data_IF_841487710046
#
_entry.id   IF_841487710046
#
_cell.length_a   1.000
_cell.length_b   1.000
_cell.length_c   1.000
_cell.angle_alpha   90.00
_cell.angle_beta   90.00
_cell.angle_gamma   90.00
#
_symmetry.space_group_name_H-M   'P 1'
#
loop_
_entity.id
_entity.type
_entity.pdbx_description
1 polymer ?
#
# COMPACT_ATOMS: atom_id res chain seq x y z
N UNK A 1 -45.25 -16.34 41.34
CA UNK A 1 -44.79 -16.64 40.14
C UNK A 1 -43.25 -16.05 39.31
N UNK A 2 -42.59 -15.39 39.54
CA UNK A 2 -41.17 -15.11 39.10
C UNK A 2 -40.18 -15.97 38.56
N UNK A 3 -40.24 -17.24 39.94
CA UNK A 3 -39.27 -18.05 40.01
C UNK A 3 -39.41 -19.04 39.23
N UNK A 4 -40.30 -19.46 38.66
CA UNK A 4 -40.83 -20.64 37.81
C UNK A 4 -40.05 -20.60 36.72
N UNK A 5 -40.62 -19.22 35.84
CA UNK A 5 -40.00 -18.78 34.84
C UNK A 5 -38.60 -18.71 34.66
N UNK A 6 -37.48 -17.77 35.44
CA UNK A 6 -35.94 -18.25 36.21
C UNK A 6 -35.58 -19.65 36.18
N UNK A 7 -36.26 -20.77 36.33
CA UNK A 7 -35.65 -21.79 36.50
C UNK A 7 -35.70 -22.40 35.12
N UNK A 8 -37.33 -22.42 34.64
CA UNK A 8 -37.33 -22.31 33.42
C UNK A 8 -36.41 -22.09 31.73
N UNK A 9 -35.70 -21.02 32.08
CA UNK A 9 -35.26 -20.04 31.13
C UNK A 9 -33.38 -20.80 31.49
N UNK A 10 -33.26 -21.05 33.02
CA UNK A 10 -31.82 -21.42 33.21
C UNK A 10 -31.66 -22.57 32.73
N UNK A 11 -32.89 -23.85 32.74
CA UNK A 11 -32.42 -25.24 32.42
C UNK A 11 -32.33 -25.38 30.57
N UNK A 12 -33.34 -24.31 29.75
CA UNK A 12 -33.24 -24.21 28.54
C UNK A 12 -31.83 -23.48 28.35
N UNK A 13 -30.97 -22.61 28.71
CA UNK A 13 -29.91 -22.26 28.81
C UNK A 13 -28.76 -23.25 28.32
N UNK A 14 -29.19 -24.11 29.76
CA UNK A 14 -27.78 -25.16 29.97
C UNK A 14 -28.17 -26.00 28.81
N UNK A 15 -29.38 -26.67 28.45
CA UNK A 15 -29.52 -27.05 27.04
C UNK A 15 -28.66 -26.94 25.81
N UNK A 16 -29.16 -25.73 25.90
CA UNK A 16 -28.43 -24.99 24.80
C UNK A 16 -27.29 -25.40 24.36
N UNK A 17 -26.33 -24.51 25.87
CA UNK A 17 -24.75 -24.62 25.95
C UNK A 17 -24.57 -26.00 25.39
N UNK A 18 -24.78 -27.31 26.54
CA UNK A 18 -24.73 -28.37 25.89
C UNK A 18 -24.79 -28.67 24.49
N UNK A 19 -26.26 -28.67 24.16
CA UNK A 19 -26.04 -28.82 22.42
C UNK A 19 -24.92 -28.13 21.89
N UNK A 20 -24.89 -26.84 22.13
CA UNK A 20 -23.80 -25.90 21.11
C UNK A 20 -22.46 -26.43 21.38
N UNK A 21 -21.93 -26.99 22.47
CA UNK A 21 -21.04 -27.60 23.02
C UNK A 21 -20.59 -29.34 22.28
N UNK A 22 -21.67 -30.36 21.86
CA UNK A 22 -21.58 -31.35 21.37
C UNK A 22 -21.43 -30.72 19.89
N UNK A 23 -22.36 -29.78 19.08
CA UNK A 23 -22.10 -30.02 18.05
C UNK A 23 -20.91 -28.91 17.75
N UNK A 24 -19.92 -28.45 18.16
CA UNK A 24 -18.81 -27.96 17.97
C UNK A 24 -17.79 -29.29 18.03
N UNK A 25 -17.60 -29.92 19.41
CA UNK A 25 -17.06 -31.21 18.89
C UNK A 25 -17.41 -31.87 17.94
N UNK A 26 -18.88 -31.94 17.00
CA UNK A 26 -18.90 -33.19 15.70
C UNK A 26 -18.63 -32.50 15.02
N UNK A 27 -18.35 -31.18 14.94
CA UNK A 27 -17.84 -30.15 13.43
C UNK A 27 -16.51 -30.15 13.54
N UNK A 28 -15.39 -30.55 14.88
CA UNK A 28 -14.40 -30.37 14.79
C UNK A 28 -13.99 -31.72 14.33
N UNK A 29 -14.68 -32.99 14.85
CA UNK A 29 -14.81 -34.25 14.45
C UNK A 29 -14.00 -34.58 13.04
N UNK A 30 -15.31 -33.94 12.17
CA UNK A 30 -15.34 -34.11 10.88
C UNK A 30 -14.40 -33.25 10.38
N UNK A 31 -14.09 -32.05 10.57
CA UNK A 31 -13.21 -31.20 9.94
C UNK A 31 -11.74 -32.01 10.39
N UNK A 32 -11.48 -33.07 11.45
CA UNK A 32 -10.50 -33.45 11.68
C UNK A 32 -10.57 -34.57 10.77
N UNK A 33 -11.50 -35.71 10.31
CA UNK A 33 -11.55 -36.84 9.63
C UNK A 33 -11.45 -36.27 7.99
N UNK A 34 -12.15 -34.93 7.47
CA UNK A 34 -12.02 -34.74 6.41
C UNK A 34 -10.68 -33.93 6.29
N UNK A 35 -9.96 -33.83 6.90
CA UNK A 35 -8.40 -33.16 6.84
C UNK A 35 -7.12 -34.31 6.61
N UNK A 36 -7.49 -35.42 7.50
CA UNK A 36 -6.73 -36.76 7.68
C UNK A 36 -7.04 -37.51 6.00
N UNK A 37 -8.14 -37.73 5.72
CA UNK A 37 -8.47 -38.34 5.00
C UNK A 37 -9.05 -39.92 5.08
N UNK A 38 -8.90 -40.47 4.44
CA UNK A 38 -9.20 -42.07 4.74
C UNK A 38 -7.78 -43.08 4.53
N UNK A 39 -7.95 -44.06 5.08
CA UNK A 39 -6.79 -44.68 5.22
C UNK A 39 -6.12 -45.04 3.83
N UNK A 40 -5.09 -44.53 3.87
CA UNK A 40 -4.04 -44.71 2.32
C UNK A 40 -3.85 -43.09 1.85
N UNK A 41 -4.81 -42.39 2.03
CA UNK A 41 -5.08 -41.05 1.61
C UNK A 41 -4.40 -39.98 2.10
N UNK A 42 -4.18 -38.88 1.11
CA UNK A 42 -3.42 -37.92 1.81
C UNK A 42 -3.75 -36.85 2.69
N UNK A 43 -3.36 -36.64 4.10
CA UNK A 43 -3.60 -35.16 4.65
C UNK A 43 -3.79 -34.22 3.64
N UNK A 44 -4.95 -33.91 3.76
CA UNK A 44 -5.13 -32.73 3.03
C UNK A 44 -5.03 -31.02 3.71
N UNK A 45 -3.93 -30.62 3.47
CA UNK A 45 -3.67 -29.08 4.33
C UNK A 45 -4.04 -28.14 3.87
N UNK A 46 -5.51 -27.71 4.43
CA UNK A 46 -6.33 -26.51 4.04
C UNK A 46 -5.57 -25.41 4.17
N UNK A 47 -4.36 -25.10 4.57
CA UNK A 47 -3.98 -24.01 4.58
C UNK A 47 -2.63 -23.57 3.55
N UNK A 48 -2.72 -25.27 2.98
CA UNK A 48 -1.33 -25.00 2.02
C UNK A 48 -1.45 -23.95 0.97
N UNK A 49 -2.92 -23.45 0.52
CA UNK A 49 -2.79 -22.14 -0.36
C UNK A 49 -2.41 -20.91 -0.02
N UNK A 50 -2.97 -20.77 1.40
CA UNK A 50 -2.02 -19.45 1.51
C UNK A 50 -0.75 -19.68 2.03
N UNK A 51 -0.61 -20.75 2.74
CA UNK A 51 1.37 -20.51 2.72
C UNK A 51 2.52 -20.48 1.38
N UNK A 52 2.20 -21.18 0.38
CA UNK A 52 2.32 -20.89 -0.68
C UNK A 52 2.29 -19.55 -1.36
N UNK A 53 1.28 -18.57 -1.01
CA UNK A 53 0.94 -17.24 -1.61
C UNK A 53 1.77 -16.56 -0.56
N UNK A 54 2.07 -16.57 0.47
CA UNK A 54 2.75 -15.89 1.78
C UNK A 54 4.15 -16.56 0.92
N UNK A 55 4.42 -17.93 0.70
CA UNK A 55 5.83 -17.87 -0.11
C UNK A 55 6.53 -17.03 -1.02
N UNK A 56 5.09 -17.38 -2.12
CA UNK A 56 5.69 -16.27 -3.20
C UNK A 56 5.64 -14.42 -3.18
N UNK A 57 4.92 -14.17 -2.12
CA UNK A 57 5.02 -12.85 -1.80
C UNK A 57 6.86 -12.73 -1.21
N UNK A 58 6.78 -13.46 -0.32
CA UNK A 58 8.37 -13.33 0.22
C UNK A 58 9.39 -13.56 -0.75
N UNK A 59 9.09 -14.30 -2.32
CA UNK A 59 10.42 -14.70 -2.90
C UNK A 59 10.27 -12.99 -3.85
N UNK A 60 8.89 -13.00 -4.04
CA UNK A 60 8.90 -11.21 -5.07
C UNK A 60 9.59 -10.40 -4.16
N UNK A 61 9.73 -10.03 -2.77
CA UNK A 61 10.07 -9.05 -1.94
C UNK A 61 12.11 -9.09 -2.15
N UNK A 62 11.96 -10.46 -1.98
CA UNK A 62 13.62 -10.70 -1.93
C UNK A 62 13.98 -10.89 -3.20
N UNK A 63 13.56 -11.12 -4.53
CA UNK A 63 14.23 -10.96 -5.51
C UNK A 63 14.33 -9.17 -5.77
N UNK A 64 13.31 -8.66 -5.74
CA UNK A 64 13.59 -6.85 -5.41
C UNK A 64 14.35 -6.67 -4.84
N UNK A 65 14.36 -7.06 -3.63
CA UNK A 65 15.93 -6.55 -2.91
C UNK A 65 17.33 -6.48 -3.45
N UNK A 66 17.48 -8.45 -3.58
CA UNK A 66 18.63 -8.24 -4.57
C UNK A 66 18.97 -7.71 -5.67
N UNK A 67 18.01 -7.42 -6.72
CA UNK A 67 18.02 -6.59 -7.75
C UNK A 67 18.41 -5.01 -7.12
N UNK A 68 17.88 -4.60 -6.13
CA UNK A 68 18.25 -3.22 -6.00
C UNK A 68 19.82 -2.82 -5.24
N UNK A 69 20.13 -4.52 -4.65
CA UNK A 69 21.69 -4.39 -4.15
C UNK A 69 22.70 -4.29 -5.09
N UNK A 70 22.11 -5.53 -6.25
CA UNK A 70 22.76 -5.43 -7.37
C UNK A 70 23.13 -3.84 -7.97
N UNK A 71 22.40 -3.27 -8.76
CA UNK A 71 21.66 -1.86 -9.15
C UNK A 71 23.09 -0.49 -7.86
N UNK A 72 22.60 -1.18 -7.16
CA UNK A 72 23.72 -0.12 -6.09
C UNK A 72 25.16 -0.21 -6.22
N UNK A 73 25.65 -1.97 -5.84
CA UNK A 73 26.93 -2.38 -6.65
C UNK A 73 27.24 -1.93 -7.65
N UNK A 74 26.72 -1.77 -8.59
CA UNK A 74 27.06 -1.51 -10.01
C UNK A 74 26.88 -0.18 -10.11
N UNK A 75 26.47 1.05 -9.43
CA UNK A 75 26.59 2.25 -9.58
C UNK A 75 27.77 2.67 -8.06
N UNK A 76 28.20 1.89 -7.34
CA UNK A 76 28.90 1.92 -6.49
C UNK A 76 30.60 1.90 -7.72
N UNK A 77 30.25 1.12 -8.25
CA UNK A 77 32.00 0.60 -9.21
C UNK A 77 32.19 1.89 -9.91
N UNK A 78 30.57 2.27 -10.89
CA UNK A 78 31.16 3.30 -11.89
C UNK A 78 31.35 4.51 -11.16
N UNK A 79 30.75 4.50 -9.76
CA UNK A 79 31.56 6.25 -8.70
C UNK A 79 32.43 5.84 -8.50
N UNK A 80 33.63 4.42 -8.27
CA UNK A 80 34.61 4.55 -7.78
C UNK A 80 35.90 4.44 -9.38
N UNK A 81 35.37 4.08 -10.51
CA UNK A 81 35.99 4.54 -11.34
C UNK A 81 35.93 5.81 -12.10
N UNK A 82 35.15 6.37 -12.06
CA UNK A 82 34.97 7.80 -12.11
C UNK A 82 36.15 8.58 -11.23
N UNK A 83 35.59 8.44 -9.71
CA UNK A 83 36.56 8.97 -8.89
C UNK A 83 38.53 8.91 -9.23
N UNK A 84 38.62 7.25 -9.71
CA UNK A 84 40.19 6.79 -9.68
C UNK A 84 40.69 8.05 -11.29
N UNK A 85 39.38 7.95 -12.59
CA UNK A 85 40.18 8.93 -13.53
C UNK A 85 39.70 10.35 -13.49
N UNK A 86 39.08 10.69 -12.09
CA UNK A 86 39.55 12.04 -11.79
C UNK A 86 41.01 12.38 -11.58
N UNK A 87 41.09 11.78 -10.03
CA UNK A 87 42.93 11.33 -9.57
C UNK A 87 43.60 11.39 -10.94
N UNK A 88 43.38 10.18 -11.45
CA UNK A 88 44.95 10.42 -12.65
C UNK A 88 44.87 11.75 -13.16
N UNK A 89 43.69 12.05 -13.53
CA UNK A 89 44.07 13.33 -14.37
C UNK A 89 44.50 14.53 -13.80
N UNK A 90 44.47 15.10 -12.63
CA UNK A 90 44.83 15.64 -11.78
C UNK A 90 46.45 15.33 -11.73
N UNK A 91 46.70 14.36 -11.86
CA UNK A 91 48.52 14.24 -11.77
C UNK A 91 49.46 14.46 -12.63
N UNK A 92 48.70 14.50 -13.49
CA UNK A 92 49.19 14.68 -14.79
C UNK A 92 49.40 16.64 -15.36
N UNK A 93 48.97 17.10 -14.42
CA UNK A 93 48.65 18.74 -15.04
C UNK A 93 49.36 19.62 -14.11
N UNK A 94 50.62 19.99 -14.19
CA UNK A 94 50.79 20.80 -13.80
C UNK A 94 50.73 22.46 -14.44
N UNK A 95 49.37 22.69 -14.42
CA UNK A 95 49.35 23.79 -14.94
C UNK A 95 48.02 23.80 -14.43
N UNK A 96 47.14 23.92 -13.30
CA UNK A 96 45.81 23.90 -12.73
C UNK A 96 45.42 24.67 -12.06
N UNK A 97 46.15 25.91 -11.50
CA UNK A 97 45.58 26.80 -10.82
C UNK A 97 44.49 27.33 -11.28
N UNK A 98 45.01 28.25 -12.57
CA UNK A 98 44.45 29.07 -12.89
C UNK A 98 43.27 29.38 -13.69
N UNK A 99 43.17 28.26 -14.44
CA UNK A 99 42.36 27.30 -15.03
C UNK A 99 41.02 26.79 -14.23
N UNK A 100 41.51 26.24 -12.95
CA UNK A 100 40.52 25.25 -11.92
C UNK A 100 39.27 26.21 -11.75
N UNK A 101 40.01 27.65 -11.48
CA UNK A 101 38.96 29.10 -11.09
C UNK A 101 37.85 29.31 -12.30
N UNK A 102 38.23 28.92 -12.89
CA UNK A 102 37.27 29.45 -14.21
C UNK A 102 36.64 28.51 -14.59
N UNK A 103 36.64 27.05 -14.48
CA UNK A 103 35.97 25.92 -14.51
C UNK A 103 34.78 25.97 -13.27
N UNK A 104 35.41 25.89 -11.85
CA UNK A 104 34.66 26.02 -10.66
C UNK A 104 33.49 27.61 -10.52
N UNK A 105 34.12 28.81 -11.07
CA UNK A 105 33.17 29.30 -11.39
C UNK A 105 31.94 28.91 -12.25
N UNK A 106 32.19 28.85 -13.60
CA UNK A 106 31.20 27.81 -14.44
C UNK A 106 30.24 26.92 -13.78
N UNK A 107 30.81 25.76 -13.04
CA UNK A 107 30.30 24.57 -12.64
C UNK A 107 29.57 25.24 -11.50
N UNK A 108 30.00 25.91 -10.57
CA UNK A 108 29.24 27.13 -9.58
C UNK A 108 27.61 27.73 -10.28
N UNK A 109 28.38 28.18 -11.47
CA UNK A 109 27.21 29.27 -12.11
C UNK A 109 25.71 28.42 -12.56
N UNK A 110 26.23 27.08 -12.99
CA UNK A 110 25.37 26.21 -13.61
C UNK A 110 24.39 25.56 -12.56
N UNK A 111 25.11 24.97 -11.71
CA UNK A 111 24.47 24.72 -10.17
C UNK A 111 23.52 25.63 -9.76
N UNK A 112 23.74 26.80 -9.78
CA UNK A 112 22.49 27.97 -9.54
C UNK A 112 21.26 27.94 -10.35
N UNK A 113 21.67 27.80 -11.23
CA UNK A 113 20.67 28.33 -12.92
C UNK A 113 19.85 26.22 -12.19
N UNK A 114 20.44 25.58 -12.05
CA UNK A 114 20.28 24.39 -12.16
C UNK A 114 19.05 24.01 -10.72
N UNK A 115 19.63 24.94 -9.52
CA UNK A 115 18.45 24.89 -8.35
C UNK A 115 17.39 25.61 -8.84
N UNK A 116 17.25 27.02 -9.50
CA UNK A 116 16.27 27.92 -9.71
C UNK A 116 15.56 27.25 -10.82
N UNK A 117 15.88 26.40 -11.85
CA UNK A 117 14.82 24.97 -12.32
C UNK A 117 14.25 24.38 -11.58
N UNK A 118 14.66 23.86 -10.55
CA UNK A 118 14.12 22.91 -9.75
C UNK A 118 13.31 23.78 -8.73
N UNK A 119 13.33 24.89 -8.29
CA UNK A 119 12.56 25.57 -7.78
C UNK A 119 11.33 25.94 -8.20
N UNK A 120 11.54 26.36 -9.62
CA UNK A 120 10.65 27.10 -10.40
C UNK A 120 9.58 25.76 -10.81
N UNK A 121 9.53 24.54 -11.14
CA UNK A 121 9.03 23.65 -11.80
C UNK A 121 8.33 23.24 -10.68
N UNK A 122 8.78 23.36 -9.22
CA UNK A 122 8.42 22.74 -7.72
C UNK A 122 7.13 23.60 -7.98
N UNK A 123 6.91 25.02 -7.90
CA UNK A 123 5.95 26.32 -7.82
C UNK A 123 4.88 25.82 -8.64
N UNK A 124 5.89 26.22 -10.08
CA UNK A 124 4.53 25.30 -11.33
C UNK A 124 3.36 24.37 -10.68
N UNK A 125 4.22 23.25 -10.55
CA UNK A 125 3.75 21.80 -9.90
C UNK A 125 2.53 22.56 -9.08
N UNK A 126 2.96 22.98 -7.61
CA UNK A 126 2.06 23.44 -6.83
C UNK A 126 1.16 24.23 -7.30
N UNK A 127 0.99 25.23 -8.04
CA UNK A 127 0.41 25.58 -8.85
C UNK A 127 -0.74 24.83 -9.58
N UNK A 128 0.07 23.84 -10.21
CA UNK A 128 -1.17 23.22 -10.87
C UNK A 128 -2.07 22.02 -9.87
N UNK A 129 -1.13 21.48 -9.00
CA UNK A 129 -1.45 20.59 -7.85
C UNK A 129 -3.18 21.53 -6.99
N UNK A 130 -2.41 22.51 -6.76
CA UNK A 130 -3.42 23.24 -6.29
C UNK A 130 -4.85 23.14 -6.75
N UNK A 131 -5.12 23.93 -8.05
CA UNK A 131 -5.44 24.01 -9.13
C UNK A 131 -6.44 22.37 -9.00
N UNK A 132 -5.77 21.79 -9.05
CA UNK A 132 -6.32 20.17 -9.21
C UNK A 132 -7.27 19.75 -8.03
N UNK A 133 -6.78 19.74 -6.80
CA UNK A 133 -7.32 19.80 -5.27
C UNK A 133 -8.53 20.84 -5.66
N UNK A 134 -8.73 22.10 -5.80
CA UNK A 134 -9.72 23.22 -6.06
C UNK A 134 -11.03 22.31 -6.90
N UNK A 135 -10.11 22.24 -8.37
CA UNK A 135 -11.50 21.15 -8.61
C UNK A 135 -11.86 19.88 -8.11
N UNK A 136 -11.28 18.88 -8.00
CA UNK A 136 -11.89 18.06 -7.19
C UNK A 136 -13.10 18.40 -5.77
N UNK A 137 -12.41 19.37 -5.24
CA UNK A 137 -13.40 19.89 -3.96
C UNK A 137 -14.58 20.10 -4.67
N UNK A 138 -14.54 21.36 -5.72
CA UNK A 138 -15.96 21.46 -6.57
C UNK A 138 -17.00 20.38 -7.10
N UNK A 139 -15.80 19.47 -7.45
CA UNK A 139 -16.69 18.63 -8.46
C UNK A 139 -17.75 17.28 -6.98
N UNK A 140 -16.67 17.26 -5.63
CA UNK A 140 -17.61 16.83 -4.82
C UNK A 140 -18.86 17.28 -4.23
N UNK A 141 -18.52 18.99 -4.15
CA UNK A 141 -19.66 19.72 -3.99
C UNK A 141 -20.91 19.56 -4.78
N UNK A 142 -20.59 19.86 -6.17
CA UNK A 142 -21.71 20.06 -7.03
C UNK A 142 -22.58 18.57 -7.03
N UNK A 143 -21.21 17.22 -6.96
CA UNK A 143 -22.02 16.35 -6.89
C UNK A 143 -23.33 15.56 -5.72
N UNK A 144 -22.62 16.43 -4.62
CA UNK A 144 -23.92 16.21 -2.82
C UNK A 144 -24.83 17.70 -3.30
N UNK A 145 -24.57 18.31 -4.02
CA UNK A 145 -25.79 19.52 -4.14
C UNK A 145 -27.06 18.82 -5.02
N UNK A 146 -26.17 18.06 -6.71
CA UNK A 146 -26.92 17.36 -7.04
C UNK A 146 -27.76 16.25 -6.40
N UNK A 147 -27.27 15.43 -5.56
CA UNK A 147 -27.53 14.15 -4.98
C UNK A 147 -29.11 14.70 -3.62
N UNK A 148 -28.63 15.84 -2.91
CA UNK A 148 -29.85 16.61 -2.24
C UNK A 148 -30.51 17.16 -3.09
N UNK A 149 -30.89 17.46 -4.11
CA UNK A 149 -31.85 18.07 -4.78
C UNK A 149 -31.99 17.28 -5.65
N UNK A 150 -31.62 15.77 -6.11
CA UNK A 150 -32.45 14.37 -6.77
C UNK A 150 -33.53 14.13 -5.33
N UNK A 151 -33.21 13.56 -3.84
CA UNK A 151 -33.41 13.53 -3.01
C UNK A 151 -34.60 14.14 -3.31
N UNK A 152 -34.96 16.03 -3.26
CA UNK A 152 -36.52 16.57 -3.01
C UNK A 152 -37.21 16.14 -4.50
N UNK A 153 -36.63 16.06 -5.35
CA UNK A 153 -37.14 15.95 -6.40
C UNK A 153 -37.81 14.37 -6.74
N UNK A 154 -37.38 12.97 -5.95
CA UNK A 154 -38.31 11.94 -6.03
C UNK A 154 -39.11 12.29 -4.70
N UNK A 155 -39.20 13.18 -4.15
CA UNK A 155 -40.58 13.39 -2.61
C UNK A 155 -41.65 13.94 -3.61
N UNK A 156 -41.71 14.46 -3.99
CA UNK A 156 -43.25 15.09 -4.97
C UNK A 156 -43.90 14.22 -5.69
N UNK A 157 -44.69 13.47 -4.66
CA UNK A 157 -46.34 12.97 -5.37
C UNK A 157 -46.84 14.10 -6.03
N UNK A 158 -47.83 12.86 -7.14
CA UNK A 158 -48.17 13.91 -8.35
C UNK A 158 -49.97 13.62 -7.70
N UNK A 159 -50.77 14.33 -7.13
CA UNK A 159 -51.93 14.47 -7.28
C UNK A 159 -52.87 14.48 -5.77
N UNK A 160 -53.01 15.98 -5.69
CA UNK A 160 -54.22 16.62 -5.05
C UNK A 160 -54.86 17.48 -5.90
N UNK A 161 -55.79 17.04 -6.83
CA UNK A 161 -56.55 17.73 -7.17
C UNK A 161 -57.93 17.73 -6.26
N UNK A 162 -58.20 18.36 -5.66
CA UNK A 162 -59.83 19.11 -4.74
C UNK A 162 -60.16 20.23 -5.01
#
# INVERSE_FOLDING_TARGET
MRSSLRRVWGQRLKWKRLRDKLFLSWVESIAEAAKKGGSGQQELCWDSYEKIKQKLHLQELQLAAEKKKEKAKERAKKRAMTAEQFERKTSTNGQTAARGDIVMSRISAFEKLDLELIKREKMQKEFSFADQIRAAKNKRMELTMEASSSVHAATKKPGEYA
#
